data_IF_547058196009
#
_entry.id   IF_547058196009
#
_cell.length_a   1.000
_cell.length_b   1.000
_cell.length_c   1.000
_cell.angle_alpha   90.00
_cell.angle_beta   90.00
_cell.angle_gamma   90.00
#
_symmetry.space_group_name_H-M   'P 1'
#
loop_
_entity.id
_entity.type
_entity.pdbx_description
1 polymer ?
#
# COMPACT_ATOMS: atom_id res chain seq x y z
N UNK A 1 -6.06 -2.06 -8.44
CA UNK A 1 -6.54 -1.84 -9.53
C UNK A 1 -4.80 -1.03 -10.43
N UNK A 2 -4.54 -1.09 -11.53
CA UNK A 2 -3.81 -0.16 -12.64
C UNK A 2 -4.35 0.46 -13.29
N UNK A 3 -4.19 1.85 -12.83
CA UNK A 3 -4.89 3.08 -13.57
C UNK A 3 -3.51 2.93 -14.53
N UNK A 4 -4.51 3.61 -15.76
CA UNK A 4 -3.51 3.91 -16.85
C UNK A 4 -3.63 5.54 -17.14
N UNK A 5 -2.90 5.89 -18.54
CA UNK A 5 -3.48 6.97 -18.86
C UNK A 5 -4.89 7.73 -18.87
N UNK A 6 -5.49 8.93 -18.53
CA UNK A 6 -6.94 8.70 -18.89
C UNK A 6 -7.32 9.54 -19.68
N UNK A 7 -8.64 9.30 -19.96
CA UNK A 7 -9.32 10.40 -20.84
C UNK A 7 -9.77 11.52 -20.05
N UNK A 8 -9.70 13.13 -20.52
CA UNK A 8 -10.42 14.39 -19.83
C UNK A 8 -11.54 14.66 -20.61
N UNK A 9 -12.44 14.76 -19.44
CA UNK A 9 -13.47 14.99 -19.99
C UNK A 9 -14.19 16.43 -19.12
N UNK A 10 -14.80 17.69 -19.76
CA UNK A 10 -15.65 18.64 -18.92
C UNK A 10 -17.09 18.26 -18.90
N UNK A 11 -17.86 18.74 -18.38
CA UNK A 11 -18.92 18.64 -17.75
C UNK A 11 -20.01 19.92 -17.80
N UNK A 12 -20.29 20.47 -18.79
CA UNK A 12 -20.78 21.77 -19.09
C UNK A 12 -22.34 21.61 -18.34
N UNK A 13 -23.37 22.31 -17.73
CA UNK A 13 -24.93 22.49 -17.22
C UNK A 13 -25.33 23.63 -17.85
N UNK A 14 -25.89 23.54 -19.17
CA UNK A 14 -26.48 24.36 -19.84
C UNK A 14 -28.09 24.90 -18.55
N UNK A 15 -28.17 26.17 -19.03
CA UNK A 15 -29.66 26.06 -18.22
C UNK A 15 -30.09 27.77 -18.64
N UNK A 16 -31.57 27.11 -19.34
CA UNK A 16 -32.43 29.21 -19.97
C UNK A 16 -33.15 29.24 -18.77
N UNK A 17 -32.93 30.90 -18.52
CA UNK A 17 -34.05 31.42 -17.69
C UNK A 17 -34.68 32.46 -18.26
N UNK A 18 -36.11 32.72 -18.09
CA UNK A 18 -36.51 33.59 -18.38
C UNK A 18 -37.45 34.38 -16.92
N UNK A 19 -37.60 35.84 -17.28
CA UNK A 19 -37.77 36.74 -15.65
C UNK A 19 -39.20 36.83 -16.33
N UNK A 20 -39.97 36.33 -15.36
CA UNK A 20 -41.51 36.58 -15.53
C UNK A 20 -42.18 37.03 -14.05
N UNK A 21 -43.12 37.94 -14.08
CA UNK A 21 -43.43 38.26 -12.88
C UNK A 21 -42.57 38.36 -11.52
N UNK A 22 -41.90 38.85 -11.65
CA UNK A 22 -40.50 39.12 -10.50
C UNK A 22 -39.58 38.15 -10.23
N UNK A 23 -39.98 36.71 -10.71
CA UNK A 23 -39.60 35.61 -10.93
C UNK A 23 -38.75 35.25 -12.17
N UNK A 24 -37.24 34.05 -11.52
CA UNK A 24 -36.28 33.52 -12.35
C UNK A 24 -37.18 32.20 -13.25
N UNK A 25 -37.42 31.49 -14.19
CA UNK A 25 -38.33 30.64 -14.13
C UNK A 25 -37.53 29.99 -15.46
N UNK A 26 -36.73 28.27 -15.15
CA UNK A 26 -35.84 27.53 -16.00
C UNK A 26 -36.74 27.27 -17.22
N UNK A 27 -36.53 27.63 -18.32
CA UNK A 27 -37.29 26.86 -19.67
C UNK A 27 -36.67 26.17 -20.66
N UNK A 28 -35.21 25.64 -20.50
CA UNK A 28 -34.42 24.61 -20.71
C UNK A 28 -33.02 24.59 -19.75
N UNK A 29 -33.07 23.23 -20.21
CA UNK A 29 -31.98 22.50 -18.92
C UNK A 29 -31.10 21.64 -19.85
N UNK A 30 -30.13 21.49 -19.80
CA UNK A 30 -28.90 20.33 -20.97
C UNK A 30 -27.89 20.18 -19.93
N UNK A 31 -27.34 18.79 -19.71
CA UNK A 31 -26.01 18.74 -19.72
C UNK A 31 -25.25 18.15 -20.45
N UNK A 32 -24.07 18.61 -20.95
CA UNK A 32 -23.04 18.09 -22.02
C UNK A 32 -21.87 18.15 -21.33
N UNK A 33 -21.36 16.69 -21.88
CA UNK A 33 -20.17 16.25 -21.79
C UNK A 33 -19.08 16.20 -23.00
N UNK A 34 -18.01 16.85 -22.70
CA UNK A 34 -17.01 17.37 -23.97
C UNK A 34 -15.73 16.49 -23.46
N UNK A 35 -14.96 15.65 -25.01
CA UNK A 35 -13.77 15.44 -24.70
C UNK A 35 -12.44 16.55 -24.78
N UNK A 36 -11.60 16.61 -24.05
CA UNK A 36 -10.93 17.90 -24.31
C UNK A 36 -9.55 17.55 -24.48
N UNK A 37 -9.22 16.06 -24.87
CA UNK A 37 -8.02 15.42 -25.02
C UNK A 37 -8.11 15.61 -26.54
N UNK A 38 -7.95 16.56 -27.49
CA UNK A 38 -7.70 16.86 -28.96
C UNK A 38 -7.95 18.04 -29.54
N UNK A 39 -9.12 18.18 -30.58
CA UNK A 39 -9.14 19.36 -31.51
C UNK A 39 -10.84 19.80 -30.52
N UNK A 40 -10.66 21.11 -30.95
CA UNK A 40 -12.17 21.82 -30.62
C UNK A 40 -13.26 20.95 -31.27
N UNK A 41 -14.44 20.91 -30.22
CA UNK A 41 -15.70 19.82 -29.83
C UNK A 41 -16.31 21.10 -30.06
N UNK A 42 -17.78 20.82 -31.15
CA UNK A 42 -18.59 21.70 -31.41
C UNK A 42 -20.12 21.45 -31.54
N UNK A 43 -20.82 21.83 -30.34
CA UNK A 43 -22.09 20.47 -29.97
C UNK A 43 -23.08 21.61 -29.99
N UNK A 44 -24.41 21.49 -30.12
CA UNK A 44 -25.77 22.63 -30.01
C UNK A 44 -25.96 22.18 -28.82
N UNK A 45 -26.11 24.11 -27.87
CA UNK A 45 -26.44 23.52 -26.56
C UNK A 45 -27.87 23.78 -26.37
N UNK A 46 -28.78 24.42 -27.23
CA UNK A 46 -30.00 24.83 -26.88
C UNK A 46 -31.13 23.74 -27.79
N UNK A 47 -32.35 23.80 -27.13
CA UNK A 47 -32.86 22.90 -27.82
C UNK A 47 -33.31 23.09 -29.40
N UNK A 48 -33.53 24.48 -29.43
CA UNK A 48 -33.56 25.03 -30.85
C UNK A 48 -32.47 24.96 -31.87
N UNK A 49 -31.41 24.53 -32.04
CA UNK A 49 -30.05 24.51 -32.52
C UNK A 49 -29.78 25.49 -32.78
N UNK A 50 -29.62 27.00 -32.50
CA UNK A 50 -29.17 28.03 -32.75
C UNK A 50 -27.84 28.21 -32.16
N UNK A 51 -27.81 27.66 -30.82
CA UNK A 51 -26.48 28.27 -30.10
C UNK A 51 -25.46 27.13 -29.99
N UNK A 52 -24.39 27.27 -30.79
CA UNK A 52 -23.52 26.28 -30.75
C UNK A 52 -21.93 26.72 -29.64
N UNK A 53 -21.78 25.70 -29.13
CA UNK A 53 -20.26 25.65 -28.34
C UNK A 53 -19.10 24.80 -28.73
N UNK A 54 -18.26 25.64 -29.15
CA UNK A 54 -16.95 25.44 -29.07
C UNK A 54 -15.95 25.29 -27.88
N UNK A 55 -15.48 24.45 -27.57
CA UNK A 55 -14.39 23.94 -26.29
C UNK A 55 -12.66 23.50 -26.85
N UNK A 56 -12.25 23.72 -26.34
CA UNK A 56 -10.81 23.85 -26.42
C UNK A 56 -10.29 24.11 -25.27
N UNK A 57 -9.52 23.04 -25.17
CA UNK A 57 -8.39 22.73 -24.14
C UNK A 57 -7.27 23.72 -24.64
N UNK A 58 -6.29 24.31 -23.93
CA UNK A 58 -4.93 24.95 -24.17
C UNK A 58 -3.95 24.02 -23.92
N UNK A 59 -4.26 22.55 -23.70
CA UNK A 59 -3.24 21.64 -22.78
C UNK A 59 -4.06 20.38 -22.11
N UNK A 60 -2.72 19.75 -21.52
CA UNK A 60 -3.70 18.55 -20.42
C UNK A 60 -4.09 19.47 -19.23
N UNK A 61 -4.74 18.91 -18.55
CA UNK A 61 -5.40 18.95 -17.43
C UNK A 61 -4.23 19.45 -16.36
N UNK A 62 -4.84 20.32 -15.20
CA UNK A 62 -3.28 20.58 -14.51
C UNK A 62 -2.67 20.25 -13.48
N UNK A 63 -3.93 19.24 -13.50
CA UNK A 63 -3.23 17.39 -12.54
C UNK A 63 -3.39 16.46 -13.33
N UNK A 64 -3.19 15.41 -13.04
CA UNK A 64 -3.43 13.81 -13.37
C UNK A 64 -2.70 13.24 -12.11
N UNK A 65 -3.84 12.00 -11.76
CA UNK A 65 -3.61 10.91 -11.25
C UNK A 65 -2.50 10.00 -11.85
N UNK A 66 -1.09 9.65 -11.20
CA UNK A 66 -0.32 8.74 -11.38
C UNK A 66 -0.66 7.77 -12.16
N UNK A 67 0.01 6.98 -13.59
CA UNK A 67 -0.24 5.58 -13.92
C UNK A 67 0.40 4.86 -12.66
N UNK A 68 -0.16 3.72 -12.42
CA UNK A 68 0.11 3.07 -10.89
C UNK A 68 -0.96 2.25 -10.70
N UNK A 69 -0.52 1.52 -9.54
CA UNK A 69 -1.58 0.73 -9.00
C UNK A 69 -2.19 1.03 -7.51
N UNK A 70 -3.01 1.04 -7.56
CA UNK A 70 -4.47 1.64 -6.39
C UNK A 70 -5.15 0.29 -5.94
N UNK A 71 -6.04 0.76 -4.83
CA UNK A 71 -6.87 -0.21 -4.90
C UNK A 71 -7.76 0.79 -3.89
N UNK A 72 -9.13 -0.14 -3.24
CA UNK A 72 -10.31 0.36 -2.99
C UNK A 72 -10.85 -0.85 -1.58
N UNK A 73 -11.63 -0.55 -0.69
CA UNK A 73 -12.34 -1.17 0.03
C UNK A 73 -13.50 -2.11 -0.94
N UNK A 74 -13.70 -2.88 -0.98
CA UNK A 74 -14.39 -4.07 -1.98
C UNK A 74 -15.74 -4.31 -0.73
N UNK A 75 -17.07 -3.21 -1.00
CA UNK A 75 -17.93 -3.73 0.05
C UNK A 75 -18.73 -4.84 -0.04
N UNK A 76 -19.32 -5.29 1.12
CA UNK A 76 -20.40 -6.93 0.41
C UNK A 76 -21.35 -6.71 -0.54
N UNK A 77 -21.80 -5.37 -0.47
CA UNK A 77 -22.73 -4.82 -1.48
C UNK A 77 -22.24 -4.75 -2.92
N UNK A 78 -20.71 -4.91 -3.24
CA UNK A 78 -20.07 -4.97 -4.83
C UNK A 78 -20.17 -3.51 -4.65
N UNK A 79 -20.49 -2.64 -4.40
CA UNK A 79 -19.89 -0.81 -4.07
C UNK A 79 -18.44 -1.23 -4.08
N UNK A 80 -17.60 -0.24 -4.47
CA UNK A 80 -16.41 0.17 -4.20
C UNK A 80 -16.17 1.56 -3.61
N UNK A 81 -15.54 1.20 -2.28
CA UNK A 81 -15.17 2.63 -1.66
C UNK A 81 -13.93 3.91 -2.47
N UNK A 82 -13.39 5.00 -1.53
CA UNK A 82 -12.73 5.40 -2.26
C UNK A 82 -11.14 5.60 -2.64
N UNK A 83 -10.45 5.52 -3.99
CA UNK A 83 -9.30 5.01 -4.04
C UNK A 83 -7.96 5.53 -3.13
N UNK A 84 -7.13 4.15 -2.82
CA UNK A 84 -6.42 4.92 -1.68
C UNK A 84 -5.23 4.48 -2.68
N UNK A 85 -3.84 4.98 -2.47
CA UNK A 85 -2.73 5.28 -3.15
C UNK A 85 -1.83 4.50 -1.75
N UNK A 86 -1.07 3.43 -2.53
CA UNK A 86 -0.58 2.52 -1.29
C UNK A 86 0.78 1.69 -2.30
N UNK A 87 2.23 1.50 -2.13
CA UNK A 87 2.67 0.61 -2.57
C UNK A 87 1.70 -1.08 -2.47
N UNK A 88 1.48 -1.24 -3.60
CA UNK A 88 1.07 -2.59 -4.08
C UNK A 88 1.56 -3.28 -5.16
N UNK A 89 1.85 -4.68 -4.82
CA UNK A 89 2.08 -5.72 -6.29
C UNK A 89 1.36 -5.10 -7.46
N UNK A 90 1.97 -5.13 -8.25
CA UNK A 90 1.34 -5.36 -9.99
C UNK A 90 0.16 -6.98 -9.72
N UNK A 91 -0.06 -7.36 -10.70
CA UNK A 91 -0.80 -8.75 -11.16
C UNK A 91 0.36 -9.72 -11.45
N UNK A 92 1.56 -8.99 -12.38
CA UNK A 92 2.54 -10.28 -12.30
C UNK A 92 3.79 -10.57 -11.15
N UNK A 93 3.88 -9.47 -10.30
CA UNK A 93 4.72 -9.23 -8.90
C UNK A 93 4.38 -9.75 -8.12
N UNK A 94 5.61 -9.79 -7.07
CA UNK A 94 5.15 -11.13 -5.87
C UNK A 94 6.45 -10.45 -4.59
N UNK A 95 6.77 -9.26 -4.35
CA UNK A 95 7.13 -8.98 -3.19
C UNK A 95 6.63 -8.47 -2.19
N UNK A 96 6.99 -9.30 -0.69
CA UNK A 96 6.42 -8.89 0.34
C UNK A 96 6.13 -7.93 1.44
N UNK A 97 7.22 -6.82 0.87
CA UNK A 97 7.31 -5.84 1.17
C UNK A 97 6.09 -4.54 0.98
N UNK A 98 5.40 -5.38 -0.20
CA UNK A 98 4.31 -4.67 -0.98
C UNK A 98 3.24 -5.07 -0.82
N UNK A 99 2.16 -4.69 -0.66
CA UNK A 99 0.77 -5.02 -0.11
C UNK A 99 0.33 -6.00 -1.67
N UNK A 100 -0.31 -7.03 -1.77
CA UNK A 100 -1.62 -7.82 -2.59
C UNK A 100 -0.50 -9.47 -2.84
N UNK A 101 0.82 -9.29 -1.77
CA UNK A 101 0.64 -10.69 -1.75
C UNK A 101 0.13 -12.16 -1.08
N UNK A 102 -1.12 -11.41 -0.48
CA UNK A 102 -2.13 -12.37 0.25
C UNK A 102 -3.49 -12.03 -0.81
N UNK A 103 -3.70 -12.80 -1.85
CA UNK A 103 -4.48 -12.90 -2.76
C UNK A 103 -6.12 -13.89 -2.65
N UNK A 104 -7.05 -13.17 -2.89
CA UNK A 104 -8.05 -14.12 -3.04
C UNK A 104 -8.44 -14.75 -4.49
N UNK A 105 -8.49 -16.26 -4.80
CA UNK A 105 -8.57 -16.70 -5.45
C UNK A 105 -10.38 -16.66 -6.43
N UNK A 106 -10.66 -17.11 -7.53
CA UNK A 106 -11.36 -17.46 -8.17
C UNK A 106 -13.12 -17.91 -7.17
N UNK A 107 -12.53 -18.86 -6.22
CA UNK A 107 -13.28 -19.39 -5.32
C UNK A 107 -13.74 -18.69 -3.73
N UNK A 108 -13.46 -17.71 -3.92
CA UNK A 108 -12.89 -16.76 -2.84
C UNK A 108 -11.83 -17.30 -1.66
N UNK A 109 -10.79 -18.48 -2.24
CA UNK A 109 -10.27 -18.09 -0.85
C UNK A 109 -8.81 -17.64 -0.98
N UNK A 110 -8.61 -16.93 0.39
CA UNK A 110 -7.04 -16.12 0.54
C UNK A 110 -5.93 -16.55 0.47
N UNK A 111 -4.87 -16.96 -0.53
CA UNK A 111 -3.84 -17.74 -0.49
C UNK A 111 -2.50 -16.67 -0.74
N UNK A 112 -1.59 -17.32 0.01
CA UNK A 112 -0.04 -16.56 -0.40
C UNK A 112 0.23 -16.85 -1.52
N UNK A 113 0.64 -16.20 -2.62
CA UNK A 113 0.67 -15.92 -3.83
C UNK A 113 2.01 -16.42 -4.38
N UNK A 114 2.31 -17.39 -4.40
CA UNK A 114 3.78 -18.79 -4.93
C UNK A 114 3.91 -19.13 -3.14
N UNK A 115 2.82 -19.38 -2.18
CA UNK A 115 3.65 -19.27 -0.99
C UNK A 115 4.36 -20.73 -0.91
N UNK A 116 4.00 -21.69 -1.59
CA UNK A 116 4.68 -23.27 -1.41
C UNK A 116 6.37 -23.11 -1.76
N UNK A 117 7.07 -22.21 -2.44
CA UNK A 117 7.86 -21.40 -2.79
C UNK A 117 8.42 -20.32 -2.08
N UNK A 118 7.76 -19.34 -1.61
CA UNK A 118 8.20 -18.40 -1.39
C UNK A 118 8.40 -18.16 0.87
N UNK A 119 7.30 -18.96 1.21
CA UNK A 119 7.23 -19.47 2.52
C UNK A 119 8.86 -19.57 3.02
N UNK A 120 9.40 -20.49 2.70
CA UNK A 120 11.19 -20.91 3.22
C UNK A 120 11.76 -19.42 2.90
N UNK A 121 12.02 -18.11 2.65
CA UNK A 121 12.37 -17.40 2.13
C UNK A 121 11.97 -16.11 3.43
N UNK A 122 10.49 -16.54 3.15
CA UNK A 122 10.27 -15.37 4.08
C UNK A 122 9.89 -15.51 5.64
N UNK A 123 9.99 -16.93 6.10
CA UNK A 123 9.67 -17.11 7.03
C UNK A 123 10.84 -17.61 7.50
N UNK A 124 11.42 -16.89 8.91
CA UNK A 124 12.57 -17.56 9.56
C UNK A 124 12.46 -17.96 11.21
N UNK A 125 12.79 -19.12 10.92
CA UNK A 125 12.75 -19.72 12.46
C UNK A 125 14.31 -19.88 13.22
N UNK A 126 14.16 -19.90 14.33
CA UNK A 126 15.81 -19.83 14.98
C UNK A 126 15.39 -20.86 16.30
N UNK A 127 16.02 -21.99 16.50
CA UNK A 127 15.62 -22.81 17.42
C UNK A 127 16.46 -22.06 18.68
N UNK A 128 16.06 -21.41 19.86
CA UNK A 128 16.51 -21.52 21.25
C UNK A 128 17.16 -22.78 22.05
N UNK A 129 15.63 -23.42 22.47
CA UNK A 129 16.20 -24.62 22.93
C UNK A 129 15.07 -25.63 22.31
N UNK A 130 16.05 -26.58 22.06
CA UNK A 130 15.17 -28.42 21.05
C UNK A 130 14.25 -28.70 22.39
N UNK A 131 14.96 -28.95 23.76
CA UNK A 131 14.54 -29.51 24.64
C UNK A 131 12.81 -29.03 25.38
N UNK A 132 13.43 -27.78 25.45
CA UNK A 132 12.24 -27.12 25.91
C UNK A 132 11.13 -26.35 24.85
N UNK A 133 11.14 -26.84 23.61
CA UNK A 133 10.34 -26.67 21.99
C UNK A 133 10.90 -24.87 21.91
N UNK A 134 11.56 -24.12 22.84
CA UNK A 134 11.70 -23.12 22.62
C UNK A 134 12.57 -22.16 21.32
N UNK A 135 11.25 -21.66 20.30
CA UNK A 135 12.01 -21.27 19.23
C UNK A 135 11.72 -19.72 18.96
N UNK A 136 12.48 -19.10 17.93
CA UNK A 136 12.54 -17.74 17.39
C UNK A 136 11.93 -18.06 16.86
N UNK A 137 10.64 -17.15 16.13
CA UNK A 137 9.98 -16.73 14.44
C UNK A 137 10.27 -15.05 13.95
N UNK A 138 10.15 -15.56 13.15
CA UNK A 138 10.22 -13.92 11.90
C UNK A 138 9.26 -14.09 10.53
N UNK A 139 8.33 -13.36 10.25
CA UNK A 139 7.95 -13.36 9.14
C UNK A 139 8.71 -11.85 8.46
N UNK A 140 9.49 -12.11 7.34
CA UNK A 140 10.12 -10.74 6.99
C UNK A 140 9.25 -10.90 5.81
N UNK A 141 7.81 -9.93 6.21
CA UNK A 141 7.14 -9.24 4.79
C UNK A 141 6.31 -7.91 6.03
N UNK A 142 5.22 -7.32 5.51
CA UNK A 142 5.16 -6.47 5.63
C UNK A 142 3.15 -6.27 5.21
N UNK A 143 2.64 -5.82 5.63
CA UNK A 143 0.96 -5.50 5.74
C UNK A 143 0.70 -7.13 6.18
N UNK A 144 1.09 -7.22 7.56
CA UNK A 144 0.19 -8.24 7.99
C UNK A 144 -0.15 -8.19 9.58
N UNK A 145 -1.61 -8.91 10.04
CA UNK A 145 -1.73 -8.55 11.34
C UNK A 145 -1.13 -10.00 12.53
N UNK A 146 -0.64 -10.03 13.13
CA UNK A 146 -0.15 -10.90 13.91
C UNK A 146 -1.03 -10.91 15.19
N UNK A 147 -2.13 -11.43 15.33
CA UNK A 147 -2.96 -12.04 16.63
C UNK A 147 -2.04 -12.25 18.25
N UNK A 148 -1.30 -12.50 17.64
CA UNK A 148 -0.79 -13.04 19.13
C UNK A 148 0.30 -12.12 19.72
N UNK A 149 0.55 -10.63 18.95
CA UNK A 149 1.26 -10.05 19.44
C UNK A 149 0.54 -8.75 20.33
N UNK A 150 -0.02 -8.76 21.64
CA UNK A 150 -0.63 -7.41 22.28
C UNK A 150 0.03 -6.18 22.24
N UNK A 151 1.14 -6.13 21.76
CA UNK A 151 1.71 -4.64 21.89
C UNK A 151 1.53 -3.94 20.22
N UNK A 152 1.92 -4.72 19.36
CA UNK A 152 1.39 -4.53 17.75
C UNK A 152 1.01 -5.65 16.82
N UNK A 153 -0.22 -5.83 17.20
CA UNK A 153 -0.78 -6.76 16.32
C UNK A 153 -0.89 -6.43 15.01
N UNK A 154 -1.20 -5.18 14.38
CA UNK A 154 -1.55 -4.59 13.42
C UNK A 154 -0.05 -4.25 12.67
N UNK A 155 0.71 -4.73 11.75
CA UNK A 155 2.17 -4.62 11.14
C UNK A 155 1.29 -4.16 9.72
N UNK A 156 0.60 -3.20 9.81
CA UNK A 156 -0.17 -2.64 8.69
C UNK A 156 -0.61 -1.23 9.11
N UNK A 157 -0.72 -0.31 8.91
CA UNK A 157 -1.21 1.14 8.23
C UNK A 157 -1.82 1.35 6.89
N UNK A 158 -3.00 1.16 7.01
CA UNK A 158 -3.95 1.89 5.81
C UNK A 158 -3.93 3.28 5.37
N UNK A 159 -3.12 3.31 4.61
CA UNK A 159 -2.75 5.13 3.99
C UNK A 159 -4.13 5.75 3.60
N UNK A 160 -4.51 7.23 3.96
CA UNK A 160 -5.89 7.52 3.69
C UNK A 160 -6.25 7.63 1.99
N UNK A 161 -7.37 7.27 1.60
CA UNK A 161 -7.73 7.88 0.53
C UNK A 161 -7.76 8.83 0.07
N UNK A 162 -7.06 9.12 -1.50
CA UNK A 162 -6.45 9.74 -2.50
C UNK A 162 -6.99 11.10 -2.10
N UNK A 163 -8.19 11.00 -2.28
CA UNK A 163 -8.96 12.39 -2.18
C UNK A 163 -8.77 12.97 -1.00
N UNK A 164 -8.75 12.63 0.72
CA UNK A 164 -7.62 13.51 1.72
C UNK A 164 -6.19 13.88 1.64
N UNK A 165 -5.76 13.04 0.48
CA UNK A 165 -4.28 13.28 0.71
C UNK A 165 -4.07 14.68 -0.35
N UNK A 166 -4.60 14.47 -1.23
CA UNK A 166 -4.29 15.43 -2.72
C UNK A 166 -5.47 15.99 -2.77
N UNK A 167 -5.16 17.86 -2.36
CA UNK A 167 -6.30 19.03 -1.77
C UNK A 167 -7.32 19.01 -3.72
N UNK A 168 -6.49 18.49 -4.77
CA UNK A 168 -7.04 18.90 -5.81
C UNK A 168 -7.80 18.16 -6.46
N UNK A 169 -8.26 16.72 -5.69
CA UNK A 169 -9.03 15.55 -5.65
C UNK A 169 -10.33 15.86 -5.41
N UNK A 170 -11.48 16.16 -5.48
CA UNK A 170 -12.95 16.18 -4.97
C UNK A 170 -13.53 14.59 -4.81
N UNK A 171 -13.10 14.17 -5.64
CA UNK A 171 -13.57 12.12 -5.47
C UNK A 171 -12.69 11.85 -6.32
N UNK A 172 -12.21 10.29 -6.16
CA UNK A 172 -11.79 9.17 -6.91
C UNK A 172 -11.88 7.82 -6.52
N UNK A 173 -12.96 7.45 -7.45
CA UNK A 173 -13.85 6.59 -7.35
C UNK A 173 -14.21 5.43 -8.32
N UNK A 174 -14.02 4.17 -8.37
CA UNK A 174 -14.36 2.87 -9.02
C UNK A 174 -16.06 2.65 -9.50
N UNK A 175 -16.19 3.13 -11.49
CA UNK A 175 -17.57 3.27 -11.10
C UNK A 175 -18.51 2.59 -11.85
N UNK A 176 -19.64 2.05 -11.69
CA UNK A 176 -20.63 1.12 -12.23
C UNK A 176 -20.41 -0.84 -11.06
N UNK A 177 -19.51 -0.62 -10.12
CA UNK A 177 -18.73 -1.22 -9.59
C UNK A 177 -18.03 -2.71 -10.75
N UNK A 178 -18.07 -2.33 -12.15
CA UNK A 178 -17.53 -3.01 -12.65
C UNK A 178 -15.93 -3.22 -12.89
N UNK A 179 -15.39 -2.98 -12.25
CA UNK A 179 -13.91 -2.39 -12.16
C UNK A 179 -12.78 -2.03 -13.41
N UNK A 180 -13.42 -1.72 -14.12
CA UNK A 180 -13.44 -1.03 -15.67
C UNK A 180 -12.86 0.54 -15.71
N UNK A 181 -13.54 1.31 -15.08
CA UNK A 181 -13.17 2.65 -15.37
C UNK A 181 -13.39 3.13 -13.64
N UNK A 182 -12.29 3.95 -13.62
CA UNK A 182 -12.24 4.65 -12.51
C UNK A 182 -12.01 6.43 -12.78
N UNK A 183 -13.20 7.01 -12.42
CA UNK A 183 -13.34 8.49 -12.28
C UNK A 183 -13.10 9.29 -11.25
N UNK A 184 -11.85 10.28 -11.92
CA UNK A 184 -11.15 11.51 -10.93
C UNK A 184 -12.18 12.92 -11.10
N UNK A 185 -12.63 13.45 -10.05
CA UNK A 185 -13.18 14.36 -9.90
C UNK A 185 -12.35 15.55 -9.65
N UNK A 186 -12.37 16.68 -10.39
CA UNK A 186 -10.81 17.56 -9.47
C UNK A 186 -11.83 18.77 -8.68
N UNK A 187 -11.17 19.24 -7.81
CA UNK A 187 -11.73 20.17 -7.29
C UNK A 187 -11.26 21.91 -7.66
N UNK A 188 -10.38 21.11 -8.26
CA UNK A 188 -9.61 22.47 -9.18
C UNK A 188 -8.87 21.93 -10.55
N UNK A 189 -8.91 23.42 -11.29
CA UNK A 189 -8.72 22.63 -12.95
C UNK A 189 -8.40 24.56 -13.68
N UNK A 190 -7.51 24.11 -14.56
CA UNK A 190 -7.26 25.43 -15.34
C UNK A 190 -8.63 25.34 -16.37
N UNK A 191 -8.87 26.60 -16.59
CA UNK A 191 -9.68 27.20 -17.62
C UNK A 191 -9.77 26.42 -19.19
N UNK A 192 -11.20 26.52 -19.42
CA UNK A 192 -11.19 25.61 -21.18
C UNK A 192 -11.22 27.12 -21.61
N UNK A 193 -11.15 27.42 -22.67
CA UNK A 193 -11.70 28.12 -24.33
C UNK A 193 -12.72 27.59 -24.54
N UNK A 194 -13.66 28.69 -24.32
CA UNK A 194 -15.35 28.29 -25.07
C UNK A 194 -15.23 29.35 -26.08
N UNK A 195 -15.74 29.07 -27.21
CA UNK A 195 -16.37 29.50 -28.34
C UNK A 195 -18.06 29.58 -28.45
N UNK A 196 -18.94 30.45 -28.55
CA UNK A 196 -20.33 30.64 -28.51
C UNK A 196 -20.65 31.10 -30.24
N UNK A 197 -20.91 30.20 -30.99
CA UNK A 197 -21.50 30.91 -32.23
C UNK A 197 -23.34 30.60 -32.48
N UNK A 198 -23.90 31.94 -32.73
CA UNK A 198 -25.32 31.97 -32.64
C UNK A 198 -25.45 31.55 -34.31
N UNK A 199 -26.59 30.65 -34.91
CA UNK A 199 -26.75 30.20 -36.21
C UNK A 199 -28.53 30.76 -36.37
N UNK A 200 -28.30 32.16 -36.28
CA UNK A 200 -29.35 33.03 -36.19
C UNK A 200 -29.17 34.70 -36.99
N UNK A 201 -29.30 34.89 -37.75
CA UNK A 201 -28.88 36.47 -38.51
C UNK A 201 -30.07 37.35 -37.73
N UNK A 202 -31.01 36.78 -36.69
CA UNK A 202 -31.97 37.84 -36.37
C UNK A 202 -31.43 38.21 -34.92
N UNK A 203 -30.95 37.94 -34.49
CA UNK A 203 -30.44 38.04 -32.92
C UNK A 203 -28.87 38.58 -33.32
N UNK A 204 -28.42 39.59 -32.09
CA UNK A 204 -27.27 39.25 -30.99
C UNK A 204 -26.71 38.98 -29.52
N UNK A 205 -25.34 38.03 -29.22
CA UNK A 205 -25.07 38.27 -27.97
C UNK A 205 -24.46 38.97 -27.33
N UNK A 206 -25.54 39.12 -26.30
CA UNK A 206 -24.41 39.70 -25.25
C UNK A 206 -24.11 39.12 -23.87
N UNK A 207 -22.87 39.23 -23.45
CA UNK A 207 -22.31 38.55 -22.18
C UNK A 207 -22.88 39.63 -20.99
N UNK A 208 -23.48 39.51 -19.64
CA UNK A 208 -23.95 39.58 -18.62
C UNK A 208 -23.08 39.02 -17.78
N UNK A 209 -22.50 39.72 -16.65
CA UNK A 209 -21.94 39.34 -15.16
C UNK A 209 -22.76 40.20 -14.35
N UNK A 210 -22.76 38.94 -12.95
CA UNK A 210 -23.39 39.86 -11.98
C UNK A 210 -21.76 40.63 -11.18
N UNK A 211 -22.34 41.28 -9.95
CA UNK A 211 -21.65 42.17 -9.53
C UNK A 211 -20.73 40.66 -8.50
N UNK A 212 -19.33 41.39 -7.63
CA UNK A 212 -19.08 40.24 -6.98
C UNK A 212 -18.99 41.13 -5.80
N UNK A 213 -18.95 40.64 -4.50
CA UNK A 213 -19.27 40.67 -2.77
C UNK A 213 -18.39 39.94 -1.76
N UNK A 214 -18.15 40.57 -1.35
CA UNK A 214 -17.01 39.81 -0.35
C UNK A 214 -17.78 40.20 1.72
N UNK A 215 -18.16 39.93 2.46
CA UNK A 215 -18.24 40.99 3.64
C UNK A 215 -16.82 40.66 4.92
N UNK A 216 -16.30 39.15 4.67
CA UNK A 216 -14.84 39.15 5.41
C UNK A 216 -14.67 37.64 5.06
N UNK A 217 -13.41 37.44 5.56
CA UNK A 217 -12.91 35.94 5.20
C UNK A 217 -11.86 35.67 6.58
N UNK A 218 -11.71 34.41 6.60
CA UNK A 218 -10.56 33.74 7.23
C UNK A 218 -10.20 32.70 6.70
N UNK A 219 -8.93 31.97 7.33
CA UNK A 219 -7.89 30.89 7.07
C UNK A 219 -6.82 30.56 8.16
N UNK A 220 -5.94 29.72 7.41
CA UNK A 220 -4.66 29.47 7.34
C UNK A 220 -4.02 29.08 6.75
N UNK A 221 -2.53 29.19 6.27
CA UNK A 221 -1.64 28.37 5.38
C UNK A 221 -1.32 27.22 6.12
N UNK A 222 -1.16 26.31 5.01
CA UNK A 222 -1.34 24.99 5.85
C UNK A 222 0.31 24.14 4.84
N UNK A 223 0.87 23.66 5.43
CA UNK A 223 1.85 22.50 5.16
C UNK A 223 1.42 21.46 5.66
N UNK A 224 0.59 20.25 4.73
CA UNK A 224 0.55 19.23 5.28
C UNK A 224 1.67 18.21 5.53
N UNK A 225 1.14 17.32 6.25
CA UNK A 225 2.16 15.82 6.39
C UNK A 225 2.42 15.03 4.84
N UNK A 226 2.39 15.92 4.19
CA UNK A 226 2.89 15.16 2.78
C UNK A 226 3.24 16.31 1.91
N UNK A 227 3.87 17.46 2.41
CA UNK A 227 4.61 18.90 1.85
C UNK A 227 3.41 19.59 1.17
N UNK A 228 2.22 19.49 1.01
CA UNK A 228 1.37 20.18 -0.10
C UNK A 228 0.78 21.86 0.97
N UNK A 229 1.20 22.56 -0.07
CA UNK A 229 1.44 23.83 0.37
C UNK A 229 0.07 24.48 -0.15
N UNK A 230 -0.49 25.27 0.94
CA UNK A 230 -1.93 25.90 0.58
C UNK A 230 -2.44 26.73 1.10
N UNK A 231 -3.19 27.73 1.14
CA UNK A 231 -4.13 28.76 2.02
C UNK A 231 -5.50 28.02 2.26
N UNK A 232 -5.89 27.37 3.39
CA UNK A 232 -7.35 27.11 3.34
C UNK A 232 -8.17 28.13 3.81
N UNK A 233 -8.57 28.98 3.03
CA UNK A 233 -9.71 29.81 2.87
C UNK A 233 -10.98 29.64 3.18
N UNK A 234 -11.59 30.61 3.99
CA UNK A 234 -13.39 30.64 4.08
C UNK A 234 -13.43 31.92 3.90
N UNK A 235 -14.43 31.92 3.07
CA UNK A 235 -15.02 33.65 2.90
C UNK A 235 -16.46 33.68 3.30
N UNK A 236 -16.49 34.81 3.83
CA UNK A 236 -18.12 35.01 4.35
C UNK A 236 -18.96 35.75 3.15
N UNK A 237 -19.95 35.51 3.64
CA UNK A 237 -21.52 35.59 2.45
C UNK A 237 -20.95 36.67 1.23
N UNK A 238 -20.46 35.84 0.83
CA UNK A 238 -19.65 36.25 -0.73
C UNK A 238 -20.00 35.67 -2.27
N UNK A 239 -19.71 36.46 -3.17
CA UNK A 239 -20.17 35.79 -4.33
C UNK A 239 -19.39 35.85 -5.79
N UNK A 240 -18.89 35.55 -6.84
CA UNK A 240 -18.93 35.86 -7.49
C UNK A 240 -16.88 35.91 -7.93
N UNK A 241 -16.22 37.30 -8.52
CA UNK A 241 -14.70 37.02 -8.60
C UNK A 241 -14.10 37.59 -7.00
N UNK A 242 -13.32 36.72 -6.67
CA UNK A 242 -12.49 37.28 -5.32
C UNK A 242 -11.09 37.69 -5.80
N UNK A 243 -10.61 38.73 -5.56
CA UNK A 243 -9.04 38.91 -5.31
C UNK A 243 -7.98 38.46 -4.50
N UNK A 244 -6.98 37.99 -4.16
CA UNK A 244 -6.44 37.92 -3.35
C UNK A 244 -4.51 38.06 -3.21
N UNK A 245 -4.21 38.74 -2.28
CA UNK A 245 -2.69 39.26 -2.58
C UNK A 245 -2.37 38.68 -0.83
N UNK A 246 -0.96 37.74 -1.17
CA UNK A 246 -0.51 37.89 0.15
C UNK A 246 0.93 38.59 0.28
N UNK A 247 1.12 39.12 1.20
CA UNK A 247 2.13 39.84 1.24
C UNK A 247 3.48 39.34 2.06
N UNK A 248 5.01 39.99 2.07
CA UNK A 248 6.04 39.27 2.57
C UNK A 248 6.01 38.60 4.37
N UNK A 249 5.15 39.91 5.03
CA UNK A 249 5.18 39.82 6.44
C UNK A 249 3.74 40.05 6.93
N UNK A 250 3.33 40.28 8.40
CA UNK A 250 2.00 40.70 8.84
C UNK A 250 1.89 42.27 8.75
N UNK A 251 2.91 43.04 7.88
CA UNK A 251 2.39 44.10 7.62
C UNK A 251 1.70 44.54 6.55
N UNK A 252 0.73 45.46 6.27
CA UNK A 252 -0.05 45.43 5.13
C UNK A 252 0.67 46.77 3.81
N UNK A 253 1.60 47.25 4.70
CA UNK A 253 2.94 48.12 3.72
C UNK A 253 3.63 47.30 3.14
N UNK A 254 3.79 45.61 3.47
CA UNK A 254 4.50 44.74 3.00
C UNK A 254 4.62 44.55 1.27
N UNK A 255 5.78 44.29 0.78
CA UNK A 255 5.83 44.04 -0.53
C UNK A 255 5.07 42.77 -0.61
N UNK A 256 4.10 42.83 -2.16
CA UNK A 256 3.63 41.42 -2.38
C UNK A 256 4.22 40.42 -2.67
N UNK A 257 3.99 39.16 -2.15
CA UNK A 257 5.03 38.16 -2.75
C UNK A 257 4.10 36.82 -3.87
N UNK A 258 2.82 36.68 -3.21
CA UNK A 258 1.86 36.46 -4.64
C UNK A 258 0.44 36.75 -4.65
N UNK A 259 0.10 36.44 -6.05
CA UNK A 259 -1.51 37.02 -6.08
C UNK A 259 -2.57 36.06 -6.71
N UNK A 260 -3.80 35.59 -6.19
CA UNK A 260 -4.47 35.10 -6.37
C UNK A 260 -5.66 35.10 -6.96
N UNK A 261 -6.29 34.61 -7.78
CA UNK A 261 -8.18 34.69 -7.98
C UNK A 261 -8.87 33.43 -7.40
N UNK A 262 -10.01 33.51 -7.53
CA UNK A 262 -10.63 32.60 -6.67
C UNK A 262 -12.34 33.22 -7.44
N UNK A 263 -12.99 32.30 -7.32
CA UNK A 263 -14.72 32.21 -7.90
C UNK A 263 -15.40 31.35 -7.06
N UNK A 264 -16.33 32.11 -6.84
CA UNK A 264 -17.57 31.82 -5.94
C UNK A 264 -19.16 31.83 -7.14
N UNK A 265 -19.12 30.52 -7.41
CA UNK A 265 -20.44 30.05 -8.30
C UNK A 265 -21.45 30.46 -7.92
N UNK A 266 -21.71 30.52 -7.06
CA UNK A 266 -23.18 30.85 -5.82
C UNK A 266 -23.51 32.43 -6.03
N UNK A 267 -24.82 32.27 -6.91
CA UNK A 267 -25.87 33.87 -6.69
C UNK A 267 -25.64 34.73 -5.82
N UNK A 268 -25.79 34.12 -4.98
CA UNK A 268 -26.27 34.69 -3.24
C UNK A 268 -25.08 34.24 -2.57
N UNK A 269 -24.73 35.69 -1.72
CA UNK A 269 -23.92 35.78 -0.94
C UNK A 269 -23.91 34.21 -0.23
N UNK A 270 -22.52 33.96 -0.05
CA UNK A 270 -22.38 32.56 1.28
C UNK A 270 -21.28 32.35 1.40
N UNK A 271 -21.35 31.54 2.77
CA UNK A 271 -19.88 31.20 3.15
C UNK A 271 -19.47 29.90 2.35
N UNK A 272 -18.47 29.95 2.04
CA UNK A 272 -17.18 28.99 1.79
C UNK A 272 -15.70 28.75 1.81
N UNK A 273 -16.07 27.16 1.61
CA UNK A 273 -14.68 27.35 1.93
C UNK A 273 -13.92 26.37 1.02
N UNK A 274 -12.15 27.06 0.43
CA UNK A 274 -11.66 26.93 -0.71
C UNK A 274 -10.32 26.63 -0.31
N UNK A 275 -9.61 25.94 -0.94
CA UNK A 275 -8.18 25.19 -1.24
C UNK A 275 -7.55 26.62 -2.01
N UNK A 276 -6.91 27.39 -2.15
CA UNK A 276 -5.81 28.37 -2.69
C UNK A 276 -4.57 27.63 -2.82
N UNK A 277 -3.35 26.68 -3.47
CA UNK A 277 -2.38 26.49 -3.58
C UNK A 277 -1.74 28.10 -3.56
N UNK A 278 -0.40 27.40 -2.65
CA UNK A 278 0.53 28.33 -2.53
C UNK A 278 2.09 28.21 -3.18
N UNK A 279 2.71 28.63 -3.76
CA UNK A 279 4.00 28.72 -4.36
C UNK A 279 5.26 28.78 -3.22
N UNK A 280 6.26 27.83 -3.38
CA UNK A 280 6.90 27.69 -2.09
C UNK A 280 8.29 28.96 -1.49
N UNK A 281 7.53 29.94 -2.00
CA UNK A 281 8.30 31.03 -1.70
C UNK A 281 7.37 31.66 -0.48
N UNK A 282 5.91 31.19 -0.02
CA UNK A 282 5.41 31.26 0.76
C UNK A 282 5.88 30.69 1.92
N UNK A 283 7.04 30.92 2.67
CA UNK A 283 7.57 29.75 3.32
C UNK A 283 7.79 30.59 5.09
N UNK A 284 7.15 29.71 6.33
CA UNK A 284 7.70 30.16 7.30
C UNK A 284 6.87 31.65 8.05
N UNK A 285 5.77 30.82 8.79
CA UNK A 285 5.59 32.15 9.92
C UNK A 285 4.58 32.96 9.27
N UNK A 286 3.56 33.72 10.09
CA UNK A 286 2.35 34.13 9.87
C UNK A 286 2.57 35.46 8.98
N UNK A 287 1.34 36.05 7.45
CA UNK A 287 1.59 36.71 6.77
C UNK A 287 0.81 37.70 7.10
N UNK A 288 0.34 38.49 5.99
CA UNK A 288 -0.59 39.82 5.99
C UNK A 288 -1.28 38.60 4.56
N UNK A 289 -2.80 38.19 4.83
CA UNK A 289 -3.26 38.23 3.37
C UNK A 289 -4.32 39.15 3.09
N UNK A 290 -4.47 39.77 1.94
CA UNK A 290 -5.78 40.69 1.65
C UNK A 290 -6.54 40.47 0.83
N UNK A 291 -7.93 40.60 0.74
CA UNK A 291 -8.65 39.88 -0.33
C UNK A 291 -9.46 41.10 -0.65
N UNK A 292 -10.33 41.16 -1.73
CA UNK A 292 -11.01 42.08 -2.35
C UNK A 292 -12.24 41.47 -3.41
N UNK A 293 -13.43 42.10 -3.58
CA UNK A 293 -14.06 41.59 -4.76
C UNK A 293 -14.19 42.44 -5.99
N UNK A 294 -14.07 41.75 -6.48
CA UNK A 294 -14.21 42.57 -8.79
C UNK A 294 -15.42 43.04 -8.38
N UNK A 295 -14.39 44.82 -8.65
CA UNK A 295 -15.71 45.84 -8.98
C UNK A 295 -14.53 46.93 -9.91
N UNK A 296 -15.34 47.30 -10.78
CA UNK A 296 -14.63 48.14 -11.45
C UNK A 296 -14.15 49.61 -10.82
N UNK A 297 -14.49 49.87 -9.58
CA UNK A 297 -14.08 51.12 -9.27
C UNK A 297 -13.28 50.28 -7.97
N UNK A 298 -12.31 49.73 -8.20
CA UNK A 298 -11.02 49.55 -6.74
C UNK A 298 -11.43 50.20 -6.13
N UNK A 299 -11.40 50.41 -4.94
CA UNK A 299 -11.16 51.63 -3.32
C UNK A 299 -10.10 50.66 -2.78
N UNK A 300 -8.86 50.87 -2.48
CA UNK A 300 -8.33 50.32 -1.46
C UNK A 300 -8.81 50.44 0.45
N UNK A 301 -9.62 50.98 0.33
CA UNK A 301 -10.56 50.70 1.78
C UNK A 301 -11.25 49.67 1.39
N UNK A 302 -11.99 48.81 0.43
CA UNK A 302 -12.88 47.88 0.24
C UNK A 302 -12.11 46.37 0.48
N UNK A 303 -10.42 46.75 0.52
CA UNK A 303 -9.67 45.61 0.57
C UNK A 303 -9.75 45.15 2.23
N UNK A 304 -10.43 44.16 2.53
CA UNK A 304 -10.35 43.07 4.01
C UNK A 304 -8.63 42.75 4.08
N UNK A 305 -8.21 42.95 5.13
CA UNK A 305 -6.80 42.33 5.70
C UNK A 305 -7.02 41.81 6.75
N UNK A 306 -6.24 40.54 6.42
CA UNK A 306 -6.27 39.82 7.92
C UNK A 306 -4.86 38.89 7.84
N UNK A 307 -4.41 39.23 9.29
CA UNK A 307 -2.86 38.19 9.51
C UNK A 307 -3.30 36.44 10.04
N UNK A 308 -2.16 36.05 8.77
CA UNK A 308 -2.99 35.02 8.50
C UNK A 308 -1.60 33.41 8.90
N UNK A 309 -2.23 33.05 10.24
CA UNK A 309 -1.62 31.91 11.20
C UNK A 309 -1.11 30.86 9.83
N UNK A 310 0.09 30.51 10.36
CA UNK A 310 0.86 29.69 9.28
C UNK A 310 1.08 28.30 10.28
N UNK A 311 0.54 27.22 9.45
CA UNK A 311 0.73 26.33 10.41
C UNK A 311 1.82 24.94 9.74
N UNK A 312 2.77 24.65 10.17
CA UNK A 312 3.65 23.28 9.53
C UNK A 312 3.36 22.16 9.99
N UNK A 313 2.75 20.72 9.16
CA UNK A 313 2.61 19.38 10.14
C UNK A 313 3.76 18.83 9.59
N UNK A 314 4.46 18.32 10.39
CA UNK A 314 6.26 17.47 10.16
C UNK A 314 5.72 16.14 9.25
N UNK A 315 6.33 15.94 8.30
CA UNK A 315 6.17 14.74 7.25
C UNK A 315 6.38 13.53 7.92
N UNK A 316 4.73 12.86 7.48
CA UNK A 316 4.55 11.80 7.89
C UNK A 316 5.72 10.69 7.42
N UNK A 317 6.53 9.97 7.50
CA UNK A 317 7.20 9.02 7.29
C UNK A 317 6.75 7.52 8.08
N UNK A 318 6.34 6.28 7.43
CA UNK A 318 5.73 5.24 7.67
C UNK A 318 7.03 4.42 7.63
N UNK A 319 7.76 4.22 8.74
CA UNK A 319 8.69 2.71 8.70
C UNK A 319 8.11 2.04 9.30
N UNK A 320 7.77 0.73 8.28
CA UNK A 320 7.92 -0.39 9.53
C UNK A 320 9.11 -1.17 9.68
N UNK A 321 9.49 -1.51 10.84
CA UNK A 321 10.32 -2.20 11.32
C UNK A 321 10.19 -3.77 11.76
N UNK A 322 10.67 -5.05 11.28
CA UNK A 322 9.77 -6.36 11.67
C UNK A 322 11.28 -6.79 13.04
N UNK A 323 10.70 -7.46 14.20
CA UNK A 323 11.00 -7.55 15.23
C UNK A 323 10.95 -9.33 15.41
N UNK A 324 11.93 -10.09 15.64
CA UNK A 324 12.11 -11.10 16.45
C UNK A 324 11.22 -11.44 17.59
N UNK A 325 10.57 -12.80 17.55
CA UNK A 325 9.50 -13.20 18.30
C UNK A 325 9.95 -14.81 19.03
N UNK A 326 9.85 -14.67 20.57
CA UNK A 326 9.77 -16.25 20.92
C UNK A 326 8.44 -17.02 20.43
N UNK A 327 8.54 -18.32 20.78
CA UNK A 327 7.41 -19.03 20.19
C UNK A 327 7.76 -20.65 21.01
N UNK A 328 7.25 -20.69 21.99
CA UNK A 328 6.87 -22.44 22.33
C UNK A 328 6.52 -23.06 21.62
N UNK A 329 6.92 -24.17 21.40
CA UNK A 329 6.75 -25.00 20.38
C UNK A 329 5.38 -26.28 21.32
N UNK A 330 4.31 -26.08 20.96
CA UNK A 330 3.82 -27.61 21.62
C UNK A 330 3.71 -28.90 20.50
N UNK A 331 4.76 -29.48 21.35
CA UNK A 331 4.79 -31.20 20.39
C UNK A 331 4.69 -31.91 21.54
N UNK A 332 3.47 -32.41 21.80
CA UNK A 332 3.50 -33.29 23.05
C UNK A 332 4.01 -34.60 22.96
N UNK A 333 4.89 -35.18 22.05
CA UNK A 333 5.70 -36.35 22.08
C UNK A 333 6.73 -36.13 21.01
N UNK A 334 7.41 -34.78 21.16
CA UNK A 334 8.73 -34.65 20.16
C UNK A 334 10.22 -35.03 21.05
N UNK A 335 9.54 -34.89 22.58
CA UNK A 335 10.59 -35.29 23.65
C UNK A 335 10.67 -36.34 24.52
N UNK A 336 9.49 -37.42 24.33
CA UNK A 336 9.35 -38.65 24.59
C UNK A 336 10.19 -39.69 24.06
N UNK A 337 11.48 -40.07 25.34
CA UNK A 337 12.27 -41.62 24.82
C UNK A 337 11.25 -42.64 24.59
N UNK A 338 10.15 -42.63 23.84
CA UNK A 338 9.02 -43.96 23.55
C UNK A 338 10.13 -44.97 23.16
N UNK A 339 10.32 -45.81 23.42
CA UNK A 339 10.59 -47.43 22.78
C UNK A 339 10.87 -47.83 21.65
N UNK A 340 8.95 -47.52 21.14
CA UNK A 340 8.61 -46.81 19.55
C UNK A 340 9.47 -46.51 18.68
N UNK A 341 10.08 -45.07 19.60
CA UNK A 341 10.68 -43.79 18.51
C UNK A 341 12.15 -44.52 18.80
N UNK A 342 12.78 -44.40 19.87
CA UNK A 342 14.20 -45.70 19.58
C UNK A 342 14.02 -46.77 18.32
N UNK A 343 13.23 -47.44 18.47
CA UNK A 343 13.07 -48.73 17.27
C UNK A 343 13.13 -47.92 16.00
N UNK A 344 11.88 -46.72 15.81
CA UNK A 344 12.32 -46.31 14.70
C UNK A 344 13.10 -45.64 13.72
N UNK A 345 14.05 -45.78 14.68
CA UNK A 345 15.66 -44.73 14.21
C UNK A 345 16.49 -45.97 14.04
N UNK A 346 16.60 -47.20 14.53
CA UNK A 346 17.02 -48.66 13.98
C UNK A 346 16.62 -49.22 13.34
N UNK A 347 15.73 -48.42 12.26
CA UNK A 347 15.15 -49.05 11.07
C UNK A 347 15.88 -48.59 9.72
N UNK A 348 16.62 -49.40 9.10
CA UNK A 348 17.83 -48.77 8.21
C UNK A 348 16.66 -48.14 6.91
N UNK A 349 15.51 -48.78 6.91
CA UNK A 349 14.72 -48.23 5.96
C UNK A 349 14.08 -46.63 6.30
N UNK A 350 14.50 -46.13 7.33
CA UNK A 350 13.61 -44.74 7.49
C UNK A 350 14.56 -43.77 7.49
N UNK A 351 16.27 -44.43 6.99
CA UNK A 351 16.94 -43.53 6.83
C UNK A 351 17.15 -43.10 5.36
N UNK A 352 16.83 -43.98 4.35
CA UNK A 352 16.34 -43.57 3.50
C UNK A 352 15.99 -42.15 2.57
N UNK A 353 15.00 -42.09 3.57
CA UNK A 353 13.69 -40.92 3.25
C UNK A 353 14.06 -39.40 3.69
N UNK A 354 14.95 -39.18 3.89
CA UNK A 354 15.31 -37.95 4.70
C UNK A 354 16.39 -36.72 4.37
N UNK A 355 17.13 -37.17 3.63
CA UNK A 355 18.53 -36.68 2.99
C UNK A 355 18.38 -35.33 1.87
N UNK A 356 18.21 -34.31 2.56
CA UNK A 356 17.94 -32.99 2.39
C UNK A 356 18.72 -32.01 2.65
N UNK A 357 19.85 -32.07 3.81
CA UNK A 357 21.14 -31.10 4.39
C UNK A 357 22.02 -32.03 4.84
N UNK A 358 23.27 -31.71 4.38
CA UNK A 358 24.24 -32.05 4.64
C UNK A 358 24.46 -32.66 6.37
N UNK A 359 23.95 -31.87 7.11
CA UNK A 359 23.72 -32.45 8.61
C UNK A 359 23.42 -34.07 8.85
N UNK A 360 21.47 -34.07 8.37
CA UNK A 360 21.22 -35.23 7.74
C UNK A 360 22.37 -36.31 7.71
N UNK A 361 22.93 -36.02 6.56
CA UNK A 361 24.43 -37.27 6.01
C UNK A 361 24.98 -37.57 7.34
N UNK A 362 25.78 -36.22 8.35
CA UNK A 362 26.68 -36.77 8.34
C UNK A 362 25.84 -37.61 10.42
N UNK A 363 24.74 -37.18 10.53
CA UNK A 363 23.56 -38.12 11.34
C UNK A 363 23.55 -39.53 10.87
N UNK A 364 23.36 -39.89 9.21
CA UNK A 364 23.40 -41.22 8.53
C UNK A 364 24.58 -42.15 9.10
N UNK A 365 25.81 -41.43 8.60
CA UNK A 365 26.90 -41.65 8.54
C UNK A 365 27.35 -42.58 10.26
N UNK A 366 26.78 -41.46 10.96
CA UNK A 366 27.26 -42.39 12.11
C UNK A 366 26.08 -43.19 13.08
N UNK A 367 25.05 -43.49 12.45
CA UNK A 367 24.14 -44.16 12.65
C UNK A 367 24.83 -45.82 12.34
N UNK A 368 25.03 -45.66 11.25
CA UNK A 368 25.79 -46.61 10.67
C UNK A 368 27.32 -47.24 10.98
N UNK A 369 28.00 -46.31 11.48
CA UNK A 369 29.20 -46.45 12.32
C UNK A 369 29.24 -47.10 13.60
N UNK A 370 28.06 -46.42 14.00
CA UNK A 370 27.25 -46.91 15.29
C UNK A 370 26.69 -48.67 15.17
N UNK A 371 25.87 -48.77 14.33
CA UNK A 371 25.58 -50.11 13.83
C UNK A 371 26.84 -51.04 13.47
N UNK A 372 28.04 -50.67 12.86
CA UNK A 372 28.75 -51.46 12.86
C UNK A 372 29.60 -52.24 13.59
N UNK A 373 30.28 -51.11 14.88
CA UNK A 373 30.58 -51.61 16.11
C UNK A 373 29.88 -52.32 17.21
N UNK A 374 28.18 -51.79 16.89
CA UNK A 374 27.36 -52.89 17.45
C UNK A 374 27.34 -54.32 16.43
N UNK A 375 27.18 -54.28 15.55
CA UNK A 375 27.38 -56.02 14.71
C UNK A 375 28.78 -55.99 14.68
N UNK A 376 29.88 -55.69 15.22
CA UNK A 376 31.27 -56.51 15.44
C UNK A 376 31.11 -57.01 17.37
N UNK A 377 30.44 -56.03 18.00
CA UNK A 377 30.79 -56.57 19.51
C UNK A 377 29.71 -57.98 19.28
N UNK A 378 28.31 -57.97 18.61
CA UNK A 378 27.69 -59.01 18.87
C UNK A 378 28.83 -60.36 17.92
N UNK A 379 28.84 -60.19 16.84
CA UNK A 379 30.09 -61.02 16.37
C UNK A 379 30.93 -61.46 17.65
N UNK A 380 31.78 -61.03 17.89
CA UNK A 380 33.17 -60.95 18.56
C UNK A 380 32.42 -61.67 20.34
N UNK A 381 31.08 -61.22 20.67
CA UNK A 381 30.53 -62.15 21.80
C UNK A 381 30.09 -63.21 21.60
N UNK A 382 29.66 -63.64 19.99
CA UNK A 382 29.25 -65.26 19.19
C UNK A 382 30.19 -65.82 18.96
N UNK A 383 31.47 -65.51 18.69
CA UNK A 383 32.76 -65.67 18.60
C UNK A 383 33.47 -66.24 19.21
N UNK A 384 34.02 -65.35 20.25
CA UNK A 384 35.07 -65.53 21.52
C UNK A 384 34.42 -65.75 22.84
N UNK A 385 33.19 -65.24 22.76
CA UNK A 385 32.32 -65.97 24.20
C UNK A 385 31.32 -67.09 24.50
N UNK A 386 30.58 -66.89 22.81
CA UNK A 386 29.15 -67.86 23.30
C UNK A 386 29.49 -69.13 22.73
N UNK A 387 29.90 -68.81 21.58
CA UNK A 387 30.23 -70.23 20.57
C UNK A 387 31.50 -71.61 21.35
N UNK A 388 32.61 -70.84 21.91
CA UNK A 388 33.27 -71.28 22.72
C UNK A 388 32.81 -72.12 24.40
N UNK A 389 32.23 -71.09 24.80
CA UNK A 389 31.25 -71.80 25.86
C UNK A 389 30.38 -72.73 26.14
N UNK A 390 29.62 -72.54 24.29
CA UNK A 390 29.03 -73.96 24.06
C UNK A 390 29.13 -74.72 23.40
N UNK A 391 30.54 -74.68 23.24
CA UNK A 391 31.66 -76.00 23.05
C UNK A 391 31.78 -76.67 23.97
N UNK A 392 31.99 -76.41 25.38
CA UNK A 392 32.45 -76.33 26.20
C UNK A 392 30.90 -77.13 27.00
N UNK A 393 29.67 -76.40 27.01
CA UNK A 393 29.05 -77.08 27.41
C UNK A 393 28.78 -78.05 26.90
N UNK A 394 28.17 -78.59 25.82
CA UNK A 394 27.25 -79.41 25.36
C UNK A 394 28.85 -80.77 24.31
N UNK A 395 29.14 -81.44 25.37
CA UNK A 395 30.27 -81.95 24.93
C UNK A 395 30.08 -82.86 25.53
N UNK A 396 29.05 -84.13 24.61
CA UNK A 396 28.34 -85.32 25.22
C UNK A 396 29.46 -85.93 25.46
N UNK A 397 29.20 -86.90 26.62
CA UNK A 397 30.53 -87.82 26.68
C UNK A 397 30.57 -89.08 25.66
N UNK A 398 31.31 -88.71 25.09
CA UNK A 398 31.65 -90.56 24.22
C UNK A 398 33.53 -90.35 23.64
N UNK A 399 34.29 -90.33 24.65
CA UNK A 399 35.87 -90.85 23.61
C UNK A 399 36.56 -89.65 23.32
N UNK A 400 37.52 -89.40 23.77
CA UNK A 400 38.99 -89.42 23.90
C UNK A 400 39.33 -88.65 22.82
N UNK A 401 40.20 -87.63 22.85
CA UNK A 401 41.38 -86.28 22.10
C UNK A 401 41.34 -84.89 22.73
N UNK A 402 42.19 -84.65 23.12
CA UNK A 402 42.82 -83.38 23.04
C UNK A 402 41.81 -82.01 23.00
N UNK A 403 42.72 -81.14 24.37
CA UNK A 403 43.40 -79.89 23.47
C UNK A 403 43.39 -78.91 25.14
N UNK A 404 45.37 -79.37 25.40
CA UNK A 404 45.63 -78.73 26.61
C UNK A 404 45.90 -77.18 26.04
N UNK A 405 45.32 -76.18 26.64
CA UNK A 405 45.95 -75.28 27.17
C UNK A 405 47.38 -75.08 27.52
N UNK A 406 48.29 -74.96 26.90
CA UNK A 406 49.73 -74.82 27.41
C UNK A 406 50.33 -72.82 27.12
N UNK A 407 50.15 -72.37 28.10
CA UNK A 407 50.99 -70.52 27.81
C UNK A 407 52.31 -70.96 27.55
N UNK A 408 52.90 -69.77 27.17
CA UNK A 408 53.63 -69.67 26.20
C UNK A 408 55.31 -70.18 26.95
N UNK A 409 56.01 -71.00 25.93
CA UNK A 409 57.56 -70.83 26.12
C UNK A 409 58.14 -69.63 25.01
N UNK A 410 59.29 -68.81 25.59
CA UNK A 410 60.25 -68.09 25.65
C UNK A 410 61.24 -69.02 24.74
N UNK A 411 61.55 -68.42 23.22
CA UNK A 411 63.26 -69.01 23.33
C UNK A 411 63.46 -67.74 22.01
N UNK A 412 63.98 -67.21 22.16
CA UNK A 412 65.17 -66.13 21.16
C UNK A 412 66.13 -66.96 20.26
N UNK A 413 66.00 -66.52 19.14
CA UNK A 413 67.00 -67.11 18.49
C UNK A 413 67.37 -65.73 17.19
N UNK A 414 69.16 -65.17 17.62
CA UNK A 414 69.43 -63.97 16.95
C UNK A 414 69.31 -64.54 15.39
N UNK A 415 69.73 -63.55 14.54
CA UNK A 415 70.15 -63.40 13.74
C UNK A 415 69.47 -63.52 12.15
N UNK A 416 69.24 -62.72 11.27
CA UNK A 416 70.06 -61.45 10.33
C UNK A 416 69.83 -61.31 8.84
N UNK A 417 69.61 -60.74 8.09
CA UNK A 417 70.04 -61.07 7.10
C UNK A 417 69.17 -62.06 5.93
N UNK A 418 68.25 -61.19 4.72
CA UNK A 418 68.46 -59.86 4.21
C UNK A 418 67.21 -59.02 3.78
#
# INVERSE_FOLDING_TARGET
MKLEQPTTFVTFKYVAYDYTAGRWIEKDKNTIRVEIDGQTQWLFLDRWRRLELGVSAGGRASHQLETGMYFAVNNPNGEMNELRQQVINEINENNFDKLGWFRKDALGHFTVRNGKVKIQRMHLAKVENCKDQKSQSFLDAHHYVDYNDPENPERFALEAAVERIYPWIRSARVIDGSGRHAVVTHSEGTNVEVALQLHDDTYSLSFVHDFSKMDDFSGTVIVDFKSNRFFNLTVYNATGILHGTVKKTTDKSSNDEFHFTTYIGDMRGTNKTLIVPLPALIDGGDRMICLHADNDNFNEQEEICRIIVFKEVALEINLLENTWKEIDGHCPECNKLTMGGFLSNFNPMNWANGISSVSNFVMVITDVVVYIILLLIIYFVLTRCLIPCFKCAFCFSSGSLCCSFSSPSCKSKNAQHH
#
